data_IF_589208771095
#
_entry.id   IF_589208771095
#
_cell.length_a   1.000
_cell.length_b   1.000
_cell.length_c   1.000
_cell.angle_alpha   90.00
_cell.angle_beta   90.00
_cell.angle_gamma   90.00
#
_symmetry.space_group_name_H-M   'P 1'
#
loop_
_entity.id
_entity.type
_entity.pdbx_description
1 polymer ?
#
# COMPACT_ATOMS: atom_id res chain seq x y z
N UNK A 1 8.53 -20.77 -14.45
CA UNK A 1 8.74 -20.53 -12.81
C UNK A 1 9.47 -19.40 -12.60
N UNK A 2 8.63 -18.84 -12.03
CA UNK A 2 9.11 -16.95 -11.63
C UNK A 2 10.27 -17.56 -10.31
N UNK A 3 11.14 -16.81 -10.67
CA UNK A 3 12.24 -16.76 -9.14
C UNK A 3 11.88 -15.58 -8.15
N UNK A 4 11.43 -16.00 -7.29
CA UNK A 4 10.35 -15.42 -6.13
C UNK A 4 11.27 -14.00 -5.70
N UNK A 5 12.58 -14.81 -5.15
CA UNK A 5 13.77 -14.02 -4.75
C UNK A 5 14.46 -12.88 -5.51
N UNK A 6 13.98 -13.28 -6.89
CA UNK A 6 14.89 -11.94 -7.73
C UNK A 6 13.73 -10.37 -7.67
N UNK A 7 12.49 -11.28 -7.57
CA UNK A 7 11.33 -10.27 -7.68
C UNK A 7 11.45 -9.51 -6.16
N UNK A 8 12.16 -9.84 -4.89
CA UNK A 8 12.40 -8.93 -3.65
C UNK A 8 13.18 -7.98 -3.59
N UNK A 9 14.37 -7.81 -4.79
CA UNK A 9 15.62 -7.23 -4.68
C UNK A 9 15.20 -5.91 -5.54
N UNK A 10 14.16 -5.81 -5.94
CA UNK A 10 13.67 -4.73 -7.00
C UNK A 10 12.62 -3.47 -5.89
N UNK A 11 11.62 -4.35 -5.24
CA UNK A 11 11.21 -3.71 -4.72
C UNK A 11 11.55 -3.04 -3.51
N UNK A 12 12.65 -1.74 -3.91
CA UNK A 12 13.29 -1.04 -2.36
C UNK A 12 12.51 -0.72 -1.51
N UNK A 13 11.76 -1.40 -0.45
CA UNK A 13 11.82 -1.25 0.91
C UNK A 13 13.20 -0.79 1.42
N UNK A 14 13.10 0.11 0.82
CA UNK A 14 14.80 0.93 0.89
C UNK A 14 15.21 0.33 2.70
N UNK A 15 16.38 0.05 2.36
CA UNK A 15 17.17 -0.81 3.75
C UNK A 15 16.85 0.07 4.88
N UNK A 16 16.07 0.48 5.23
CA UNK A 16 15.71 0.81 6.96
C UNK A 16 16.22 0.06 7.55
N UNK A 17 17.41 0.52 8.11
CA UNK A 17 18.13 -0.41 9.02
C UNK A 17 16.99 -1.11 10.03
N UNK A 18 16.65 -2.38 9.95
CA UNK A 18 15.96 -3.22 10.52
C UNK A 18 16.38 -3.78 12.19
N UNK A 19 17.71 -2.75 12.55
CA UNK A 19 17.86 -3.33 13.95
C UNK A 19 17.72 -2.61 15.13
N UNK A 20 16.29 -1.91 15.36
CA UNK A 20 15.60 -1.74 16.25
C UNK A 20 14.68 -2.71 16.50
N UNK A 21 14.98 -3.45 17.35
CA UNK A 21 14.40 -4.63 18.08
C UNK A 21 13.22 -3.80 18.83
N UNK A 22 12.10 -4.11 18.65
CA UNK A 22 10.58 -3.86 18.97
C UNK A 22 10.61 -4.39 20.49
N UNK A 23 9.82 -3.29 21.34
CA UNK A 23 9.63 -3.99 22.75
C UNK A 23 8.52 -3.77 23.21
N UNK A 24 7.54 -4.56 24.63
CA UNK A 24 6.35 -4.40 24.61
C UNK A 24 5.58 -2.97 24.73
N UNK A 25 6.31 -1.98 24.95
CA UNK A 25 5.71 -0.60 25.00
C UNK A 25 5.80 0.02 23.52
N UNK A 26 6.60 -0.74 22.53
CA UNK A 26 6.32 -0.34 21.03
C UNK A 26 5.34 -0.88 20.66
N UNK A 27 4.87 -1.88 20.89
CA UNK A 27 3.28 -2.82 20.21
C UNK A 27 2.42 -1.93 20.82
N UNK A 28 2.17 -1.76 22.40
CA UNK A 28 1.23 -0.81 22.90
C UNK A 28 0.93 0.09 21.86
N UNK A 29 2.01 1.42 22.05
CA UNK A 29 2.02 2.19 21.33
C UNK A 29 1.32 1.83 20.08
N UNK A 30 1.65 1.13 19.12
CA UNK A 30 0.95 0.72 17.56
C UNK A 30 -0.10 0.46 17.83
N UNK A 31 -0.71 -0.34 18.81
CA UNK A 31 -2.10 -0.76 19.02
C UNK A 31 -3.08 -0.07 19.40
N UNK A 32 -2.38 1.22 20.04
CA UNK A 32 -3.11 3.08 20.62
C UNK A 32 -3.48 3.70 19.36
N UNK A 33 -2.33 3.81 18.51
CA UNK A 33 -2.50 4.77 16.84
C UNK A 33 -3.80 4.08 16.33
N UNK A 34 -3.52 2.75 15.82
CA UNK A 34 -4.32 1.71 15.47
C UNK A 34 -5.52 2.11 15.60
N UNK A 35 -6.23 2.22 16.87
CA UNK A 35 -7.18 2.78 17.57
C UNK A 35 -7.23 3.71 17.84
N UNK A 36 -6.51 4.93 16.77
CA UNK A 36 -6.77 6.18 16.33
C UNK A 36 -6.49 7.22 17.86
N UNK A 37 -5.67 6.66 18.77
CA UNK A 37 -5.22 7.52 19.84
C UNK A 37 -4.63 8.58 19.28
N UNK A 38 -4.19 9.60 19.26
CA UNK A 38 -3.29 10.74 19.51
C UNK A 38 -2.11 10.67 20.40
N UNK A 39 -0.98 11.09 20.30
CA UNK A 39 0.61 10.94 21.29
C UNK A 39 0.20 11.00 22.97
N UNK A 40 -1.25 12.47 22.83
CA UNK A 40 -1.08 12.73 24.36
C UNK A 40 -2.22 11.87 25.13
N UNK A 41 -3.03 11.08 24.16
CA UNK A 41 -4.16 10.11 24.84
C UNK A 41 -2.82 8.25 25.09
N UNK A 42 -1.91 8.64 23.85
CA UNK A 42 -1.16 7.23 24.27
C UNK A 42 -0.06 7.59 25.42
N UNK A 43 0.49 8.81 25.42
CA UNK A 43 1.18 8.95 27.14
C UNK A 43 0.08 9.03 28.04
N UNK A 44 -0.71 9.18 28.28
CA UNK A 44 -2.17 9.08 29.18
C UNK A 44 -2.46 7.69 29.75
N UNK A 45 -2.45 7.08 28.31
CA UNK A 45 -2.98 5.63 28.31
C UNK A 45 -1.61 4.70 29.35
N UNK A 46 -0.28 4.72 28.49
CA UNK A 46 0.59 4.10 28.92
C UNK A 46 1.36 4.75 30.48
N UNK A 47 0.82 6.15 30.72
CA UNK A 47 1.66 6.72 31.96
C UNK A 47 2.90 6.40 31.76
N UNK A 48 3.33 7.02 30.58
CA UNK A 48 4.86 7.47 29.97
C UNK A 48 5.15 8.78 29.74
N UNK A 49 6.09 9.62 29.72
CA UNK A 49 6.22 10.89 29.28
C UNK A 49 5.78 11.00 27.55
N UNK A 50 4.82 12.04 27.05
CA UNK A 50 5.09 12.32 25.64
C UNK A 50 5.82 12.87 24.99
N UNK A 51 6.38 13.21 25.65
CA UNK A 51 8.06 13.25 24.82
C UNK A 51 8.57 12.02 24.45
N UNK A 52 8.51 10.72 25.08
CA UNK A 52 8.73 9.28 25.12
C UNK A 52 8.19 8.71 24.05
N UNK A 53 6.54 9.17 24.25
CA UNK A 53 5.80 8.43 22.78
C UNK A 53 6.47 8.84 21.97
N UNK A 54 6.45 10.57 21.48
CA UNK A 54 6.90 10.85 20.31
C UNK A 54 8.18 10.52 19.59
N UNK A 55 9.14 10.45 20.67
CA UNK A 55 10.28 9.39 20.11
C UNK A 55 10.09 8.11 19.55
N UNK A 56 9.54 7.31 20.20
CA UNK A 56 9.11 5.81 20.20
C UNK A 56 8.72 5.71 18.70
N UNK A 57 7.34 6.65 18.62
CA UNK A 57 6.49 7.07 17.57
C UNK A 57 7.69 7.42 16.45
N UNK A 58 8.51 8.46 16.01
CA UNK A 58 9.42 8.49 15.25
C UNK A 58 9.85 7.41 14.78
N UNK A 59 10.74 6.54 16.06
CA UNK A 59 11.62 5.50 15.61
C UNK A 59 10.82 4.74 15.00
N UNK A 60 9.86 4.69 15.36
CA UNK A 60 8.66 3.22 14.53
C UNK A 60 8.55 3.66 13.10
N UNK A 61 7.87 4.78 13.02
CA UNK A 61 8.06 5.36 11.28
C UNK A 61 9.47 5.31 10.71
N UNK A 62 10.50 5.84 11.17
CA UNK A 62 11.72 5.96 10.62
C UNK A 62 12.14 4.32 10.57
N UNK A 63 12.03 3.39 11.15
CA UNK A 63 12.20 1.86 11.17
C UNK A 63 11.44 1.20 10.05
N UNK A 64 10.42 2.05 9.54
CA UNK A 64 9.48 1.01 8.88
C UNK A 64 8.04 0.30 9.25
N UNK A 65 8.11 0.15 10.71
CA UNK A 65 7.25 -0.17 11.30
C UNK A 65 5.94 0.30 11.60
N UNK A 66 5.76 1.58 11.29
CA UNK A 66 4.18 2.31 10.89
C UNK A 66 5.00 2.79 9.50
N UNK A 67 4.16 2.98 8.41
CA UNK A 67 3.95 3.54 7.21
C UNK A 67 2.53 4.67 7.28
N UNK A 68 2.67 6.08 7.22
CA UNK A 68 1.42 6.67 7.62
C UNK A 68 1.36 7.30 6.09
N UNK A 69 0.13 6.84 5.49
CA UNK A 69 -0.10 7.86 4.01
C UNK A 69 -1.54 8.43 4.23
N UNK A 70 -1.19 9.61 3.83
CA UNK A 70 -2.22 10.65 3.23
C UNK A 70 -3.39 9.61 2.17
N UNK A 71 -4.70 9.69 2.86
CA UNK A 71 -5.62 9.11 1.66
C UNK A 71 -6.38 10.38 1.17
N UNK A 72 -6.56 10.49 0.21
CA UNK A 72 -7.32 11.37 -0.59
C UNK A 72 -8.91 10.76 -0.75
N UNK A 73 -10.02 11.45 -0.47
CA UNK A 73 -11.38 11.04 -0.96
C UNK A 73 -11.45 11.34 -2.07
N UNK A 74 -10.92 10.74 -3.41
CA UNK A 74 -11.25 11.31 -4.72
C UNK A 74 -12.44 11.65 -5.31
N UNK A 75 -13.64 10.88 -4.82
CA UNK A 75 -14.86 11.27 -5.18
C UNK A 75 -15.77 12.51 -4.59
N UNK A 76 -15.07 13.08 -3.85
CA UNK A 76 -15.27 14.58 -3.33
C UNK A 76 -14.87 15.63 -4.03
N UNK A 77 -13.88 14.68 -5.02
CA UNK A 77 -13.41 15.75 -6.16
C UNK A 77 -14.00 15.48 -7.66
N UNK A 78 -15.08 14.69 -7.88
CA UNK A 78 -15.39 14.29 -8.71
C UNK A 78 -14.65 13.34 -10.04
N UNK A 79 -13.89 12.43 -9.13
CA UNK A 79 -13.31 11.46 -9.55
C UNK A 79 -13.67 9.89 -9.13
N UNK A 80 -13.52 9.12 -10.32
CA UNK A 80 -13.73 7.45 -10.38
C UNK A 80 -12.44 7.14 -9.82
N UNK A 81 -12.57 6.15 -8.94
CA UNK A 81 -11.26 5.26 -8.83
C UNK A 81 -11.82 3.63 -9.52
N UNK A 82 -11.00 2.69 -9.66
CA UNK A 82 -11.19 1.59 -9.41
C UNK A 82 -9.37 0.72 -9.91
N UNK A 83 -9.66 -0.72 -10.47
CA UNK A 83 -8.23 -1.46 -10.79
C UNK A 83 -8.50 -1.85 -11.89
N UNK A 84 -7.12 -2.00 -11.90
CA UNK A 84 -7.08 -2.63 -13.57
C UNK A 84 -6.08 -3.66 -13.12
N UNK A 85 -6.61 -5.01 -13.66
CA UNK A 85 -5.73 -6.61 -13.39
C UNK A 85 -4.76 -6.66 -14.94
N UNK A 86 -3.73 -6.62 -14.71
CA UNK A 86 -3.14 -6.71 -16.21
C UNK A 86 -2.55 -8.46 -15.90
N UNK A 87 -2.82 -9.44 -17.35
CA UNK A 87 -2.39 -10.50 -17.60
C UNK A 87 -1.47 -10.74 -17.94
N UNK A 88 -0.66 -11.55 -18.00
CA UNK A 88 0.73 -11.44 -18.61
C UNK A 88 1.21 -12.83 -19.08
N UNK A 89 1.49 -12.71 -20.51
CA UNK A 89 1.82 -13.88 -21.30
C UNK A 89 3.59 -14.11 -21.40
N UNK A 90 4.21 -13.02 -21.64
CA UNK A 90 5.40 -13.44 -21.13
C UNK A 90 5.63 -11.85 -21.14
N UNK A 91 7.27 -11.98 -20.19
CA UNK A 91 7.64 -10.76 -20.75
C UNK A 91 8.57 -10.05 -19.27
N UNK A 92 9.08 -8.50 -18.88
CA UNK A 92 9.38 -8.61 -17.41
C UNK A 92 8.32 -7.77 -17.10
N UNK A 93 8.41 -8.33 -16.23
CA UNK A 93 6.87 -7.80 -15.39
C UNK A 93 7.41 -6.35 -14.55
N UNK A 94 8.55 -6.42 -14.25
CA UNK A 94 8.84 -5.33 -13.56
C UNK A 94 8.98 -3.83 -14.38
N UNK A 95 9.59 -4.03 -15.45
CA UNK A 95 9.66 -3.18 -16.85
C UNK A 95 8.42 -2.90 -16.98
N UNK A 96 7.37 -3.58 -17.21
CA UNK A 96 6.21 -2.97 -17.72
C UNK A 96 4.97 -2.82 -15.83
N UNK A 97 5.63 -2.76 -15.22
CA UNK A 97 4.66 -2.42 -13.94
C UNK A 97 5.46 -0.69 -13.69
N UNK A 98 6.86 -0.78 -14.00
CA UNK A 98 6.85 0.60 -14.43
C UNK A 98 6.37 1.33 -15.56
N UNK A 99 6.21 1.08 -16.51
CA UNK A 99 5.31 1.53 -17.79
C UNK A 99 3.95 2.20 -17.51
N UNK A 100 3.58 0.94 -17.04
CA UNK A 100 1.75 1.33 -16.15
C UNK A 100 2.10 2.44 -15.01
N UNK A 101 2.74 2.18 -14.25
CA UNK A 101 3.11 3.32 -13.30
C UNK A 101 3.26 4.89 -13.34
N UNK A 102 4.07 5.09 -14.69
CA UNK A 102 4.11 6.08 -15.73
C UNK A 102 2.81 7.10 -16.47
N UNK A 103 1.87 6.07 -16.33
CA UNK A 103 0.59 6.46 -17.10
C UNK A 103 -0.09 7.65 -15.93
N UNK A 104 -0.95 8.80 -16.12
CA UNK A 104 -1.34 9.41 -15.64
C UNK A 104 -2.26 9.66 -14.45
N UNK A 105 -3.37 8.51 -15.22
CA UNK A 105 -4.56 7.93 -14.49
C UNK A 105 -3.67 6.62 -13.55
N UNK A 106 -2.96 6.28 -13.14
CA UNK A 106 -2.40 5.39 -12.45
C UNK A 106 -2.06 6.04 -11.23
N UNK A 107 -2.11 5.97 -9.93
CA UNK A 107 -2.09 6.48 -8.92
C UNK A 107 -1.42 4.99 -8.08
N UNK A 108 -1.26 3.94 -7.93
CA UNK A 108 -0.44 3.07 -7.40
C UNK A 108 -0.30 1.49 -8.98
N UNK A 109 0.77 1.03 -8.52
CA UNK A 109 0.94 0.11 -9.30
C UNK A 109 1.46 -1.10 -8.36
N UNK A 110 1.11 -2.59 -8.20
CA UNK A 110 1.63 -3.37 -7.76
C UNK A 110 1.64 -4.49 -8.42
N UNK A 111 2.60 -5.70 -8.02
CA UNK A 111 2.64 -7.00 -8.78
C UNK A 111 2.31 -7.85 -7.69
N UNK A 112 1.23 -8.89 -8.15
CA UNK A 112 0.87 -9.91 -7.68
C UNK A 112 1.27 -11.44 -8.09
N UNK A 113 1.26 -12.43 -7.13
CA UNK A 113 1.51 -13.73 -7.20
C UNK A 113 0.32 -14.31 -6.77
N UNK A 114 -0.37 -14.96 -8.10
CA UNK A 114 -2.12 -15.69 -8.37
C UNK A 114 -2.81 -15.13 -9.55
N UNK A 115 -4.01 -14.58 -9.52
CA UNK A 115 -4.85 -14.53 -10.30
C UNK A 115 -4.34 -13.51 -11.28
N UNK A 116 -3.70 -12.48 -10.71
CA UNK A 116 -3.59 -11.16 -11.97
C UNK A 116 -1.97 -10.80 -11.36
N UNK A 117 -1.24 -10.73 -12.94
CA UNK A 117 0.53 -10.62 -12.23
C UNK A 117 0.49 -8.81 -12.09
N UNK A 118 0.14 -8.23 -12.02
CA UNK A 118 -0.19 -6.67 -11.92
C UNK A 118 -1.23 -6.13 -11.82
N UNK A 119 -1.43 -5.44 -10.82
CA UNK A 119 -2.40 -4.36 -10.04
C UNK A 119 -1.73 -2.93 -10.30
N UNK A 120 -3.23 -2.60 -11.28
CA UNK A 120 -3.07 -1.18 -11.33
C UNK A 120 -4.46 -0.31 -10.29
N UNK A 121 -3.81 1.29 -9.99
CA UNK A 121 -4.92 1.81 -9.15
C UNK A 121 -5.13 2.80 -9.79
N UNK A 122 -6.50 2.76 -10.47
CA UNK A 122 -6.85 4.24 -11.56
C UNK A 122 -7.68 4.86 -10.51
N UNK A 123 -6.88 6.06 -11.13
CA UNK A 123 -8.23 7.57 -10.61
C UNK A 123 -8.34 7.83 -12.07
N UNK A 124 -9.82 8.35 -12.45
CA UNK A 124 -10.40 8.75 -13.64
C UNK A 124 -11.41 9.60 -13.06
N UNK A 125 -11.72 11.13 -14.04
CA UNK A 125 -12.73 11.59 -14.00
C UNK A 125 -13.88 11.17 -15.08
N UNK A 126 -13.43 11.14 -16.38
CA UNK A 126 -14.21 10.94 -17.72
C UNK A 126 -13.81 9.52 -18.07
N UNK A 127 -14.96 8.92 -19.11
CA UNK A 127 -14.42 7.38 -19.15
C UNK A 127 -13.97 7.59 -20.11
N UNK A 128 -13.77 8.44 -21.33
CA UNK A 128 -13.05 8.63 -22.59
C UNK A 128 -11.37 8.25 -22.08
N UNK A 129 -10.88 9.15 -20.51
CA UNK A 129 -9.92 8.40 -19.84
C UNK A 129 -9.83 6.98 -19.78
N UNK A 130 -10.41 6.37 -19.14
CA UNK A 130 -10.53 5.44 -18.88
C UNK A 130 -10.34 4.24 -19.51
N UNK A 131 -11.35 4.26 -21.07
CA UNK A 131 -10.79 3.80 -22.40
C UNK A 131 -9.44 4.15 -23.21
N UNK A 132 -8.68 5.06 -22.97
CA UNK A 132 -7.48 5.56 -23.50
C UNK A 132 -6.28 4.99 -22.75
N UNK A 133 -6.82 4.81 -20.99
CA UNK A 133 -5.30 3.99 -20.34
C UNK A 133 -5.87 2.47 -20.74
N UNK A 134 -7.01 1.60 -20.74
CA UNK A 134 -6.89 0.51 -21.79
C UNK A 134 -6.40 0.21 -22.35
N UNK A 135 -6.62 1.46 -23.47
CA UNK A 135 -5.88 1.01 -24.66
C UNK A 135 -4.66 0.85 -24.74
N UNK A 136 -4.14 1.98 -24.07
CA UNK A 136 -2.77 1.96 -23.77
C UNK A 136 -1.79 0.70 -23.51
N UNK A 137 -2.25 0.53 -21.99
CA UNK A 137 -1.59 -0.64 -21.61
C UNK A 137 -1.97 -2.13 -22.70
N UNK A 138 -2.88 -2.21 -23.11
CA UNK A 138 -3.65 -3.50 -24.29
C UNK A 138 -2.31 -2.89 -25.31
N UNK A 139 -1.70 -2.37 -25.78
CA UNK A 139 -1.02 -2.29 -26.69
C UNK A 139 0.59 -2.13 -26.47
N UNK A 140 0.70 -2.29 -25.01
CA UNK A 140 1.96 -3.04 -24.33
C UNK A 140 2.12 -4.29 -24.54
N UNK A 141 3.67 -4.71 -25.20
CA UNK A 141 4.46 -5.86 -25.25
C UNK A 141 4.28 -7.06 -24.23
N UNK A 142 3.58 -8.05 -24.15
CA UNK A 142 3.75 -8.93 -23.34
C UNK A 142 2.51 -8.87 -22.41
N UNK A 143 1.49 -8.16 -22.91
CA UNK A 143 -0.20 -7.62 -22.38
C UNK A 143 -0.70 -9.14 -22.86
N UNK A 144 -1.24 -10.02 -22.21
CA UNK A 144 -2.37 -10.90 -22.48
C UNK A 144 -4.23 -10.33 -22.61
N UNK A 145 -4.24 -10.35 -21.33
CA UNK A 145 -5.60 -9.75 -20.85
C UNK A 145 -5.44 -8.24 -19.82
N UNK A 146 -6.56 -8.26 -19.84
CA UNK A 146 -7.24 -6.54 -18.95
C UNK A 146 -8.17 -6.60 -18.46
N UNK A 147 -8.37 -7.09 -17.21
CA UNK A 147 -10.03 -7.05 -16.79
C UNK A 147 -9.56 -5.08 -16.20
N UNK A 148 -11.16 -4.71 -15.71
CA UNK A 148 -11.62 -3.45 -15.20
C UNK A 148 -12.59 -4.26 -14.05
N UNK A 149 -12.06 -3.53 -12.79
CA UNK A 149 -13.01 -3.70 -11.65
C UNK A 149 -12.87 -1.96 -11.46
N UNK A 150 -14.19 -1.64 -11.54
CA UNK A 150 -14.58 -0.21 -10.82
C UNK A 150 -14.62 -0.23 -9.35
N UNK A 151 -14.54 0.60 -8.74
CA UNK A 151 -15.07 0.71 -7.06
C UNK A 151 -15.93 1.00 -7.22
N UNK A 152 -17.23 0.83 -6.53
CA UNK A 152 -18.25 1.34 -6.26
C UNK A 152 -18.49 1.68 -4.38
N UNK A 153 -17.46 0.89 -4.07
CA UNK A 153 -17.94 1.18 -2.38
C UNK A 153 -16.95 0.61 -1.71
N UNK A 154 -16.15 1.44 -0.76
CA UNK A 154 -14.94 0.64 0.11
C UNK A 154 -15.49 1.56 1.81
N UNK A 155 -15.10 0.01 2.51
CA UNK A 155 -15.57 0.72 3.91
C UNK A 155 -14.25 1.05 4.60
N UNK A 156 -14.37 2.06 5.48
CA UNK A 156 -13.23 2.39 6.50
C UNK A 156 -12.19 0.75 6.62
N UNK A 157 -10.72 1.33 6.82
CA UNK A 157 -10.15 0.07 6.89
C UNK A 157 -10.24 -0.38 8.90
N UNK A 158 -10.68 -0.93 9.14
CA UNK A 158 -10.72 -1.90 10.28
C UNK A 158 -9.03 -1.75 10.94
N UNK A 159 -8.92 -1.56 11.80
CA UNK A 159 -7.63 -1.38 13.33
C UNK A 159 -7.54 -2.69 13.25
N UNK A 160 -5.79 -2.77 12.91
CA UNK A 160 -4.59 -4.29 13.10
C UNK A 160 -4.75 -5.00 14.50
N UNK A 161 -5.57 -3.97 15.60
CA UNK A 161 -5.67 -4.54 17.07
C UNK A 161 -6.10 -5.84 17.21
N UNK A 162 -6.80 -6.60 16.36
CA UNK A 162 -7.04 -7.84 16.84
C UNK A 162 -6.65 -9.19 15.69
N UNK A 163 -5.25 -8.27 14.89
CA UNK A 163 -4.27 -9.27 14.23
C UNK A 163 -3.03 -9.46 14.84
N UNK A 164 -2.75 -8.34 15.68
CA UNK A 164 -1.60 -8.51 16.26
C UNK A 164 -2.10 -9.35 17.75
N UNK A 165 -2.30 -10.48 18.15
CA UNK A 165 -2.06 -11.49 19.29
C UNK A 165 -0.71 -12.28 18.78
N UNK A 166 0.06 -11.26 19.47
CA UNK A 166 1.64 -11.63 19.73
C UNK A 166 1.17 -12.08 21.35
N UNK A 167 0.32 -14.11 20.80
CA UNK A 167 0.67 -14.80 21.94
C UNK A 167 1.80 -14.39 22.93
N UNK A 168 1.74 -14.02 24.20
CA UNK A 168 2.92 -14.02 24.91
C UNK A 168 3.21 -15.27 25.26
N UNK A 169 3.73 -16.12 24.82
CA UNK A 169 4.95 -17.62 25.40
C UNK A 169 6.07 -16.94 26.07
#
# INVERSE_FOLDING_TARGET
MINVNRIMSCFIISKTKLDKKIDGTDIKIIELMVSNKNNKEISKALKIPLSTVQRRVRDLVSAGYIISKLEINHQMFGFKTGLVHVYLDDGHIEELAKKIHNLNQISSVEIHIGNSDILGQVIYKEGIELLNLISAIKKMEGVDKIVWSERIYQSPSKGIANMINISHS
#
